data_IF_640028154284
#
_entry.id   IF_640028154284
#
_cell.length_a   1.000
_cell.length_b   1.000
_cell.length_c   1.000
_cell.angle_alpha   90.00
_cell.angle_beta   90.00
_cell.angle_gamma   90.00
#
_symmetry.space_group_name_H-M   'P 1'
#
loop_
_entity.id
_entity.type
_entity.pdbx_description
1 polymer ?
#
# COMPACT_ATOMS: atom_id res chain seq x y z
N UNK A 1 1.02 -13.54 16.19
CA UNK A 1 2.24 -13.27 14.89
C UNK A 1 1.77 -12.38 14.00
N UNK A 2 3.06 -11.74 13.55
CA UNK A 2 2.28 -11.24 12.02
C UNK A 2 2.81 -12.28 10.82
N UNK A 3 2.05 -12.31 9.99
CA UNK A 3 2.02 -12.99 8.66
C UNK A 3 2.28 -12.25 7.98
N UNK A 4 3.72 -11.92 6.89
CA UNK A 4 4.17 -11.01 5.66
C UNK A 4 3.60 -11.96 4.70
N UNK A 5 2.87 -11.26 3.61
CA UNK A 5 2.64 -11.66 2.68
C UNK A 5 3.59 -10.87 1.46
N UNK A 6 3.84 -11.25 0.63
CA UNK A 6 5.00 -10.27 -0.30
C UNK A 6 4.50 -10.68 -1.74
N UNK A 7 4.25 -9.76 -2.54
CA UNK A 7 4.09 -9.66 -4.41
C UNK A 7 5.00 -8.65 -4.64
N UNK A 8 5.85 -9.41 -6.08
CA UNK A 8 7.11 -8.81 -6.60
C UNK A 8 6.45 -8.64 -8.19
N UNK A 9 6.43 -8.10 -8.70
CA UNK A 9 6.09 -7.42 -10.12
C UNK A 9 6.67 -6.50 -11.04
N UNK A 10 6.99 -6.62 -12.65
CA UNK A 10 7.14 -5.53 -13.15
C UNK A 10 6.23 -4.16 -12.89
N UNK A 11 6.63 -2.81 -12.78
CA UNK A 11 6.32 -1.54 -13.17
C UNK A 11 5.07 -1.26 -14.16
N UNK A 12 3.95 -1.75 -14.33
CA UNK A 12 3.17 -2.27 -15.42
C UNK A 12 1.77 -2.24 -14.48
N UNK A 13 1.04 -0.96 -15.83
CA UNK A 13 -0.51 -0.91 -14.78
C UNK A 13 -1.26 -2.01 -15.28
N UNK A 14 -0.74 -3.09 -15.95
CA UNK A 14 -1.32 -4.00 -15.72
C UNK A 14 -1.72 -5.46 -14.41
N UNK A 15 -0.42 -5.37 -13.94
CA UNK A 15 -0.27 -5.62 -12.57
C UNK A 15 -0.88 -4.62 -11.19
N UNK A 16 -1.20 -3.72 -11.20
CA UNK A 16 -1.63 -3.04 -10.02
C UNK A 16 -2.55 -3.97 -9.58
N UNK A 17 -3.70 -4.82 -10.71
CA UNK A 17 -4.80 -5.39 -10.33
C UNK A 17 -4.40 -6.90 -8.67
N UNK A 18 -3.24 -7.02 -8.90
CA UNK A 18 -2.55 -8.21 -7.96
C UNK A 18 -2.57 -7.34 -6.42
N UNK A 19 -2.16 -6.48 -6.73
CA UNK A 19 -1.36 -5.63 -5.27
C UNK A 19 -2.84 -5.11 -4.97
N UNK A 20 -3.58 -4.76 -5.68
CA UNK A 20 -5.15 -4.29 -4.59
C UNK A 20 -6.39 -5.80 -4.41
N UNK A 21 -6.12 -7.15 -5.27
CA UNK A 21 -6.69 -8.05 -5.24
C UNK A 21 -6.39 -8.73 -3.69
N UNK A 22 -4.49 -8.39 -3.36
CA UNK A 22 -3.97 -9.34 -2.27
C UNK A 22 -4.74 -8.21 -1.04
N UNK A 23 -4.70 -6.97 -0.84
CA UNK A 23 -5.39 -5.84 0.10
C UNK A 23 -6.40 -6.13 0.33
N UNK A 24 -7.13 -6.30 -0.82
CA UNK A 24 -9.00 -6.51 -0.07
C UNK A 24 -8.82 -7.99 0.67
N UNK A 25 -8.35 -9.35 -0.03
CA UNK A 25 -8.47 -10.26 0.34
C UNK A 25 -8.05 -10.27 2.00
N UNK A 26 -6.67 -9.34 2.48
CA UNK A 26 -5.77 -9.07 3.55
C UNK A 26 -6.61 -8.23 4.44
N UNK A 27 -7.09 -7.13 3.75
CA UNK A 27 -8.34 -6.07 4.56
C UNK A 27 -9.66 -6.97 5.18
N UNK A 28 -10.01 -7.96 4.46
CA UNK A 28 -11.59 -8.53 4.65
C UNK A 28 -10.85 -10.37 5.71
N UNK A 29 -9.70 -10.66 5.48
CA UNK A 29 -9.43 -11.16 6.91
C UNK A 29 -9.61 -10.98 8.43
N UNK A 30 -9.25 -9.36 8.05
CA UNK A 30 -9.00 -8.60 9.62
C UNK A 30 -10.42 -8.19 9.57
N UNK A 31 -11.31 -8.63 9.39
CA UNK A 31 -13.13 -8.10 9.57
C UNK A 31 -13.23 -6.61 9.31
N UNK A 32 -12.30 -6.00 8.53
CA UNK A 32 -12.48 -4.40 8.15
C UNK A 32 -14.01 -4.68 7.27
N UNK A 33 -14.22 -3.60 7.74
CA UNK A 33 -15.44 -2.82 6.99
C UNK A 33 -15.68 -2.89 5.37
N UNK A 34 -16.68 -3.15 4.94
CA UNK A 34 -16.55 -3.09 3.44
C UNK A 34 -15.94 -1.80 2.58
N UNK A 35 -16.42 -0.41 3.39
CA UNK A 35 -15.56 1.06 2.86
C UNK A 35 -14.17 0.97 3.45
N UNK A 36 -13.33 0.38 4.30
CA UNK A 36 -12.31 -0.53 4.73
C UNK A 36 -11.45 -0.86 3.83
N UNK A 37 -12.19 -2.03 3.19
CA UNK A 37 -11.71 -2.85 1.93
C UNK A 37 -11.88 -2.22 0.89
N UNK A 38 -12.83 -1.75 0.50
CA UNK A 38 -12.41 -0.68 -1.07
C UNK A 38 -11.44 0.81 -0.60
N UNK A 39 -11.14 1.00 1.02
CA UNK A 39 -9.82 1.96 1.05
C UNK A 39 -8.90 1.61 0.88
N UNK A 40 -8.79 0.14 1.05
CA UNK A 40 -7.09 -0.31 1.38
C UNK A 40 -6.93 -0.84 -0.31
N UNK A 41 -8.10 -1.01 -1.22
CA UNK A 41 -7.86 -1.33 -2.14
C UNK A 41 -7.03 0.25 -2.88
N UNK A 42 -8.05 0.91 -2.73
CA UNK A 42 -7.74 2.20 -3.09
C UNK A 42 -6.58 2.93 -2.75
N UNK A 43 -6.12 2.74 -1.76
CA UNK A 43 -4.65 3.29 -0.96
C UNK A 43 -3.57 2.40 -1.84
N UNK A 44 -3.54 0.92 -1.78
CA UNK A 44 -2.55 0.51 -2.76
C UNK A 44 -2.47 0.72 -3.72
N UNK A 45 -3.42 0.94 -5.00
CA UNK A 45 -3.48 1.25 -6.31
C UNK A 45 -2.74 2.55 -6.48
N UNK A 46 -3.10 3.76 -5.81
CA UNK A 46 -2.66 4.89 -5.50
C UNK A 46 -0.86 4.59 -5.10
N UNK A 47 -0.61 4.13 -4.43
CA UNK A 47 0.71 3.73 -3.64
C UNK A 47 1.46 3.08 -4.81
N UNK A 48 0.77 2.50 -5.80
CA UNK A 48 1.74 1.51 -6.13
C UNK A 48 1.92 2.26 -7.82
N UNK A 49 0.96 2.83 -8.46
CA UNK A 49 0.57 3.22 -9.26
C UNK A 49 1.58 4.83 -9.74
N UNK A 50 1.59 5.71 -7.97
CA UNK A 50 2.50 6.37 -7.85
C UNK A 50 4.31 5.86 -8.49
N UNK A 51 4.55 4.98 -8.49
CA UNK A 51 5.52 4.20 -8.31
C UNK A 51 5.98 3.45 -9.61
N UNK A 52 5.12 3.55 -10.39
CA UNK A 52 5.15 2.60 -11.65
C UNK A 52 5.53 4.38 -12.45
N UNK A 53 7.01 4.70 -13.18
CA UNK A 53 7.30 5.16 -13.45
C UNK A 53 7.47 5.25 -15.16
N UNK A 54 7.72 3.56 -15.85
CA UNK A 54 7.46 3.10 -16.82
C UNK A 54 9.22 2.60 -17.34
N UNK A 55 9.57 1.40 -17.17
CA UNK A 55 10.40 0.65 -17.32
C UNK A 55 10.59 -0.75 -16.83
N UNK A 56 11.61 -1.59 -16.86
CA UNK A 56 11.43 -3.07 -16.51
C UNK A 56 11.90 -2.88 -15.33
N UNK A 57 11.69 -1.77 -14.23
CA UNK A 57 12.02 -1.80 -12.87
C UNK A 57 11.13 -3.21 -11.94
N UNK A 58 11.35 -3.37 -10.84
CA UNK A 58 10.15 -4.53 -10.11
C UNK A 58 9.62 -3.26 -9.04
N UNK A 59 8.60 -3.56 -8.64
CA UNK A 59 7.89 -3.11 -7.93
C UNK A 59 7.29 -4.18 -6.82
N UNK A 60 7.89 -4.20 -5.65
CA UNK A 60 7.74 -5.09 -4.06
C UNK A 60 6.66 -4.15 -3.26
N UNK A 61 5.17 -5.08 -2.98
CA UNK A 61 4.20 -4.84 -2.41
C UNK A 61 4.51 -5.70 -1.16
N UNK A 62 4.69 -5.54 0.27
CA UNK A 62 4.76 -6.26 1.02
C UNK A 62 3.71 -6.13 1.99
N UNK A 63 2.49 -6.95 2.47
CA UNK A 63 1.64 -6.66 3.45
C UNK A 63 1.68 -7.57 4.78
N UNK A 64 1.76 -6.78 6.14
CA UNK A 64 2.13 -7.25 7.09
C UNK A 64 0.59 -7.38 7.80
N UNK A 65 0.32 -8.63 8.32
CA UNK A 65 -1.30 -8.29 9.44
C UNK A 65 -0.76 -8.41 10.87
N UNK A 66 -1.22 -7.53 11.78
CA UNK A 66 -1.19 -7.86 13.07
C UNK A 66 -2.90 -8.19 13.25
N UNK A 67 -3.01 -7.88 15.01
CA UNK A 67 -4.50 -8.54 15.16
C UNK A 67 -5.64 -7.68 15.30
N UNK A 68 -5.23 -6.36 14.25
CA UNK A 68 -5.65 -5.21 14.12
C UNK A 68 -5.51 -4.30 13.28
N UNK A 69 -3.93 -4.29 12.82
CA UNK A 69 -3.47 -3.67 11.72
C UNK A 69 -3.21 -4.12 10.55
N UNK A 70 -3.04 -3.75 9.18
CA UNK A 70 -3.01 -4.00 7.89
C UNK A 70 -1.76 -2.78 7.56
N UNK A 71 -0.56 -3.66 7.71
CA UNK A 71 0.50 -2.40 7.05
C UNK A 71 0.91 -3.13 5.79
N UNK A 72 1.00 -1.97 4.52
CA UNK A 72 1.31 -2.32 2.93
C UNK A 72 2.65 -1.39 3.03
N UNK A 73 3.43 -1.84 2.62
CA UNK A 73 4.74 -1.56 2.23
C UNK A 73 4.78 -1.49 0.49
N UNK A 74 5.55 -0.25 -0.03
CA UNK A 74 5.22 -0.65 -1.73
C UNK A 74 6.67 0.23 -1.80
N UNK A 75 7.85 -0.85 -2.18
CA UNK A 75 9.23 0.24 -2.81
C UNK A 75 9.35 -0.36 -4.52
N UNK A 76 10.11 0.72 -4.64
CA UNK A 76 10.70 0.83 -5.97
C UNK A 76 12.12 1.01 -6.22
N UNK A 77 13.08 0.37 -7.09
CA UNK A 77 14.43 0.69 -7.28
C UNK A 77 14.48 1.54 -8.72
N UNK A 78 13.07 1.83 -9.14
CA UNK A 78 13.12 2.57 -10.49
C UNK A 78 13.81 3.81 -10.42
N UNK A 79 14.84 3.84 -11.60
CA UNK A 79 15.41 5.11 -11.38
C UNK A 79 14.86 6.48 -11.23
N UNK A 80 13.89 6.51 -11.93
CA UNK A 80 12.48 7.76 -11.92
C UNK A 80 11.68 7.75 -10.90
N UNK A 81 11.94 6.60 -9.90
CA UNK A 81 10.60 6.77 -8.89
C UNK A 81 11.22 7.97 -7.71
N UNK A 82 10.58 9.03 -7.19
CA UNK A 82 10.43 10.14 -6.52
C UNK A 82 9.04 9.72 -5.75
N UNK A 83 9.49 10.47 -4.43
CA UNK A 83 8.41 11.12 -3.23
C UNK A 83 7.87 11.71 -4.10
N UNK A 84 6.21 11.24 -3.20
CA UNK A 84 4.72 11.90 -3.39
C UNK A 84 4.95 13.44 -2.99
N UNK A 85 4.41 14.25 -3.84
CA UNK A 85 4.14 15.42 -3.49
C UNK A 85 3.49 15.97 -1.78
N UNK A 86 4.25 15.79 -1.06
CA UNK A 86 2.78 16.37 0.42
C UNK A 86 1.89 17.06 0.35
N UNK A 87 1.45 18.09 -0.99
CA UNK A 87 0.81 18.69 -1.29
C UNK A 87 -0.26 18.41 -2.41
N UNK A 88 0.52 17.10 -3.36
CA UNK A 88 -0.04 16.78 -4.72
C UNK A 88 -1.21 15.64 -3.96
N UNK A 89 -1.74 15.30 -5.49
CA UNK A 89 -3.07 14.83 -5.84
C UNK A 89 -3.23 13.42 -4.76
N UNK A 90 -2.27 12.67 -5.07
CA UNK A 90 -2.07 11.29 -4.95
C UNK A 90 -1.98 11.17 -3.29
N UNK A 91 -1.02 12.00 -2.95
CA UNK A 91 -0.58 11.94 -1.40
C UNK A 91 -2.11 12.38 -0.49
N UNK A 92 -2.18 13.63 -0.81
CA UNK A 92 -3.83 13.67 -0.20
C UNK A 92 -5.40 12.11 -0.43
N UNK A 93 -4.96 11.70 -1.78
CA UNK A 93 -6.25 10.80 -1.62
C UNK A 93 -5.36 9.35 -0.73
N UNK A 94 -4.01 9.19 -0.50
CA UNK A 94 -3.48 8.39 0.13
C UNK A 94 -3.71 8.56 1.80
N UNK A 95 -3.53 9.51 2.09
CA UNK A 95 -3.95 10.14 3.73
C UNK A 95 -5.20 10.41 3.95
N UNK A 96 -6.20 10.30 2.88
CA UNK A 96 -7.64 10.39 2.86
C UNK A 96 -8.01 8.88 3.27
N UNK A 97 -7.56 7.72 2.85
CA UNK A 97 -8.12 6.49 2.51
C UNK A 97 -7.45 5.38 4.07
N UNK A 98 -5.95 5.88 4.63
CA UNK A 98 -5.21 5.28 5.71
C UNK A 98 -5.39 6.10 6.83
N UNK A 99 -5.47 5.55 7.80
CA UNK A 99 -5.04 6.12 9.17
C UNK A 99 -3.16 6.51 9.64
N UNK A 100 -2.06 6.16 8.45
CA UNK A 100 -1.13 6.94 9.06
C UNK A 100 -0.11 6.67 7.08
N UNK A 101 0.52 7.54 6.83
CA UNK A 101 1.41 7.06 5.48
C UNK A 101 2.91 7.43 5.44
N UNK A 102 3.25 7.43 5.55
CA UNK A 102 5.19 7.71 4.88
C UNK A 102 5.33 7.48 3.75
N UNK A 103 6.44 8.31 4.05
CA UNK A 103 7.54 8.32 2.32
C UNK A 103 8.78 8.65 2.98
N UNK A 104 9.60 7.47 2.11
CA UNK A 104 11.20 7.60 2.64
C UNK A 104 11.76 7.00 1.50
N UNK A 105 12.56 7.56 0.91
CA UNK A 105 13.85 7.54 -0.13
C UNK A 105 15.09 7.36 0.88
N UNK A 106 15.78 6.39 0.46
CA UNK A 106 16.73 6.06 1.36
C UNK A 106 17.75 5.10 0.69
N UNK A 107 18.64 5.73 -0.18
CA UNK A 107 20.06 5.20 -1.54
C UNK A 107 19.00 4.84 -2.60
N UNK A 108 18.03 5.81 -3.23
CA UNK A 108 17.67 5.69 -4.35
C UNK A 108 16.30 4.56 -4.50
N UNK A 109 15.87 3.52 -3.13
CA UNK A 109 15.20 2.74 -2.68
C UNK A 109 13.70 3.81 -2.34
N UNK A 110 12.98 4.26 -3.38
CA UNK A 110 11.58 5.01 -2.59
C UNK A 110 10.67 3.96 -2.30
N UNK A 111 10.29 4.18 -0.78
CA UNK A 111 8.85 3.24 0.08
C UNK A 111 7.82 4.14 0.27
N UNK A 112 6.92 3.79 0.06
CA UNK A 112 5.68 4.01 0.81
C UNK A 112 4.86 3.10 1.79
N UNK A 113 5.16 3.89 2.77
CA UNK A 113 4.35 2.50 3.97
C UNK A 113 2.52 3.24 4.03
N UNK A 114 2.12 2.62 4.25
CA UNK A 114 0.40 2.57 4.82
C UNK A 114 0.04 1.80 5.82
N UNK A 115 -0.54 2.11 6.64
CA UNK A 115 -1.17 1.37 7.73
C UNK A 115 -2.70 2.09 7.69
N UNK A 116 -3.29 0.74 8.24
CA UNK A 116 -4.99 0.76 8.23
C UNK A 116 -4.71 0.33 9.47
N UNK A 117 -5.93 0.55 10.25
CA UNK A 117 -6.21 -0.05 11.48
C UNK A 117 -7.97 -0.34 11.44
N UNK A 118 -8.23 -2.14 12.09
CA UNK A 118 -9.25 -2.04 12.11
C UNK A 118 -10.08 -1.39 13.43
N UNK A 119 -12.02 -1.24 13.29
CA UNK A 119 -12.27 -0.56 14.83
C UNK A 119 -11.70 -1.55 15.78
N UNK A 120 -11.23 -1.08 17.33
CA UNK A 120 -11.11 -2.08 18.42
C UNK A 120 -12.50 -2.66 18.71
N UNK A 121 -12.02 -3.95 18.61
CA UNK A 121 -13.36 -4.39 19.09
C UNK A 121 -14.17 -4.16 20.27
N UNK A 122 -15.62 -3.42 19.95
CA UNK A 122 -16.24 -2.95 21.05
C UNK A 122 -16.27 -3.70 22.68
N UNK A 123 -15.59 -3.64 23.60
CA UNK A 123 -15.72 -4.16 24.65
C UNK A 123 -15.51 -5.45 24.50
N UNK A 124 -14.38 -6.31 25.64
CA UNK A 124 -15.08 -7.06 26.10
C UNK A 124 -15.55 -7.63 27.47
#
# INVERSE_FOLDING_TARGET
>A
MSEPVTLRFPAHASNVALARTTAATLAARLDFTIDQVEDARLAIDEAVSHLITGGDELITCSFTLSDTELRMVVTSTAEHAALPDPEGFGWIVMRALVDDVRAEDIDGLVTLTLLMRGLEPAGA
#
